data_IF_099984977584
#
_entry.id   IF_099984977584
#
_cell.length_a   1.000
_cell.length_b   1.000
_cell.length_c   1.000
_cell.angle_alpha   90.00
_cell.angle_beta   90.00
_cell.angle_gamma   90.00
#
_symmetry.space_group_name_H-M   'P 1'
#
loop_
_entity.id
_entity.type
_entity.pdbx_description
1 polymer ?
#
# COMPACT_ATOMS: atom_id res chain seq x y z
N UNK A 1 -18.07 -0.29 21.33
CA UNK A 1 -16.74 0.30 22.02
C UNK A 1 -17.41 2.14 21.71
N UNK A 2 -16.84 2.89 22.45
CA UNK A 2 -17.30 4.18 22.16
C UNK A 2 -16.00 4.95 21.28
N UNK A 3 -16.39 5.45 20.16
CA UNK A 3 -15.61 6.18 19.35
C UNK A 3 -14.90 7.28 20.24
N UNK A 4 -13.46 7.11 20.38
CA UNK A 4 -12.15 8.36 20.93
C UNK A 4 -12.61 9.74 19.79
N UNK A 5 -12.54 10.80 20.60
CA UNK A 5 -13.09 11.98 19.80
C UNK A 5 -11.82 12.66 19.22
N UNK A 6 -11.91 12.45 17.93
CA UNK A 6 -10.74 13.32 17.14
C UNK A 6 -10.43 14.97 17.99
N UNK A 7 -8.66 14.57 18.31
CA UNK A 7 -8.12 14.98 18.85
C UNK A 7 -8.01 16.54 17.71
N UNK A 8 -8.96 17.11 17.77
CA UNK A 8 -8.39 18.96 16.88
C UNK A 8 -7.33 19.04 17.79
N UNK A 9 -5.93 19.20 16.51
CA UNK A 9 -5.04 19.92 16.44
C UNK A 9 -5.60 21.44 15.99
N UNK A 10 -5.57 22.04 17.42
CA UNK A 10 -5.25 23.40 17.35
C UNK A 10 -4.61 24.07 17.01
N UNK A 11 -3.94 24.72 15.99
CA UNK A 11 -2.99 25.20 14.90
C UNK A 11 -3.40 27.10 15.69
N UNK A 12 -2.45 26.47 16.68
CA UNK A 12 -2.49 28.22 17.45
C UNK A 12 -1.11 28.76 17.09
N UNK A 13 -0.68 28.80 15.97
CA UNK A 13 0.63 30.06 16.14
C UNK A 13 0.59 30.78 14.78
N UNK A 14 0.58 31.80 15.00
CA UNK A 14 0.24 32.89 14.15
C UNK A 14 1.72 32.91 13.42
N UNK A 15 2.19 32.54 12.10
CA UNK A 15 3.29 32.85 11.54
C UNK A 15 3.73 34.41 11.33
N UNK A 16 4.28 34.47 11.93
CA UNK A 16 4.63 36.25 11.78
C UNK A 16 5.04 36.51 10.40
N UNK A 17 3.93 37.63 9.57
CA UNK A 17 4.09 37.89 8.43
C UNK A 17 6.17 38.58 8.17
N UNK A 18 6.80 38.23 7.39
CA UNK A 18 7.69 38.52 7.21
C UNK A 18 8.11 39.55 6.25
N UNK A 19 8.69 40.74 6.56
CA UNK A 19 8.53 41.94 6.34
C UNK A 19 9.00 42.09 4.56
N UNK A 20 8.63 42.49 3.65
CA UNK A 20 8.85 42.82 2.25
C UNK A 20 10.57 42.76 2.17
N UNK A 21 11.28 41.73 1.49
CA UNK A 21 12.20 41.93 1.15
C UNK A 21 12.94 43.28 0.69
N UNK A 22 14.12 43.65 1.31
CA UNK A 22 14.32 45.13 0.76
C UNK A 22 15.15 44.48 -0.52
N UNK A 23 15.55 45.64 -2.00
CA UNK A 23 16.21 45.16 -3.04
C UNK A 23 17.32 45.56 -2.64
N UNK A 24 18.37 44.74 -2.73
CA UNK A 24 20.14 44.99 -3.12
C UNK A 24 20.81 44.03 -1.82
N UNK A 25 20.08 42.94 -1.10
CA UNK A 25 20.93 41.79 -0.47
C UNK A 25 21.67 41.14 -1.29
N UNK A 26 22.83 40.98 -1.79
CA UNK A 26 23.98 40.26 -2.45
C UNK A 26 23.05 39.09 -1.84
N UNK A 27 22.36 37.78 -2.40
CA UNK A 27 22.31 36.77 -1.40
C UNK A 27 24.08 35.88 -1.50
N UNK A 28 24.58 36.06 0.03
CA UNK A 28 25.20 34.61 0.00
C UNK A 28 24.66 33.48 0.10
N UNK A 29 25.31 32.92 -0.70
CA UNK A 29 25.07 31.16 -1.32
C UNK A 29 24.23 30.84 0.44
N UNK A 30 22.50 30.50 0.35
CA UNK A 30 22.10 29.83 1.04
C UNK A 30 22.66 29.14 1.50
N UNK A 31 23.03 29.02 3.19
CA UNK A 31 23.86 27.87 4.24
C UNK A 31 22.51 26.36 4.24
N UNK A 32 23.16 25.39 3.26
CA UNK A 32 22.09 24.51 3.82
C UNK A 32 21.69 23.89 5.01
N UNK A 33 20.57 23.73 5.40
CA UNK A 33 20.37 23.51 6.66
C UNK A 33 20.90 22.53 6.81
N UNK A 34 21.49 22.26 8.22
CA UNK A 34 22.55 21.21 8.65
C UNK A 34 21.04 19.68 8.50
N UNK A 35 19.98 19.97 8.96
CA UNK A 35 18.77 18.97 9.06
C UNK A 35 18.20 18.45 7.59
N UNK A 36 18.23 19.26 6.54
CA UNK A 36 17.93 18.65 5.29
C UNK A 36 20.01 17.45 4.80
N UNK A 37 20.90 17.65 5.69
CA UNK A 37 22.47 16.90 4.97
C UNK A 37 22.16 15.86 5.38
N UNK A 38 22.27 14.63 4.28
CA UNK A 38 22.46 13.16 5.19
C UNK A 38 23.57 13.03 6.36
N UNK A 39 23.29 12.19 7.19
CA UNK A 39 23.89 11.91 8.25
C UNK A 39 25.03 10.90 8.17
N UNK A 40 26.82 11.30 8.54
CA UNK A 40 27.60 10.81 8.40
C UNK A 40 26.92 8.88 9.44
N UNK A 41 27.92 8.15 8.83
CA UNK A 41 27.90 7.03 9.15
C UNK A 41 26.33 6.44 8.95
N UNK A 42 25.09 6.96 8.36
CA UNK A 42 24.13 6.36 8.36
C UNK A 42 23.86 6.03 6.47
N UNK A 43 22.47 5.27 6.55
CA UNK A 43 22.04 4.82 5.37
C UNK A 43 20.45 5.84 5.30
N UNK A 44 20.51 6.41 4.19
CA UNK A 44 19.11 7.13 3.87
C UNK A 44 18.31 6.69 2.54
N UNK A 45 17.23 6.36 2.60
CA UNK A 45 16.33 5.94 1.68
C UNK A 45 15.41 7.61 1.46
N UNK A 46 15.93 7.55 0.27
CA UNK A 46 15.66 8.54 -0.29
C UNK A 46 14.15 8.74 -0.98
N UNK A 47 13.57 9.22 -1.27
CA UNK A 47 12.08 9.33 -1.99
C UNK A 47 12.15 10.15 -3.24
N UNK A 48 11.94 9.69 -4.74
CA UNK A 48 11.93 10.50 -5.90
C UNK A 48 10.85 11.00 -6.42
N UNK A 49 10.78 11.83 -7.61
CA UNK A 49 9.55 12.20 -8.12
C UNK A 49 8.83 11.04 -9.04
N UNK A 50 7.51 10.66 -8.67
CA UNK A 50 7.05 9.72 -9.56
C UNK A 50 6.79 10.43 -10.93
N UNK A 51 6.58 11.58 -11.15
CA UNK A 51 6.75 11.97 -12.82
C UNK A 51 7.02 13.36 -13.11
N UNK A 52 6.26 14.75 -11.47
CA UNK A 52 6.49 15.83 -11.43
C UNK A 52 7.44 16.07 -10.55
N UNK A 53 9.03 16.88 -11.26
CA UNK A 53 10.45 16.92 -10.56
C UNK A 53 10.07 18.09 -9.45
N UNK A 54 8.85 18.66 -9.59
CA UNK A 54 8.04 19.73 -8.21
C UNK A 54 7.98 19.04 -7.07
N UNK A 55 7.34 17.59 -7.13
CA UNK A 55 7.87 17.01 -5.61
C UNK A 55 9.08 16.62 -5.05
N UNK A 56 9.90 16.89 -6.01
CA UNK A 56 11.71 17.03 -4.94
C UNK A 56 11.49 17.33 -3.65
N UNK A 57 11.51 16.73 -2.73
CA UNK A 57 11.87 17.24 -1.71
C UNK A 57 13.06 17.96 -1.42
N UNK A 58 12.79 19.04 -0.48
CA UNK A 58 14.06 19.88 -0.12
C UNK A 58 15.59 18.26 0.50
N UNK A 59 15.11 17.55 1.02
CA UNK A 59 16.08 16.48 1.59
C UNK A 59 16.60 15.80 0.73
N UNK A 60 15.71 15.04 -0.62
CA UNK A 60 16.09 14.65 -1.25
C UNK A 60 17.13 15.28 -1.70
N UNK A 61 16.64 16.90 -2.27
CA UNK A 61 18.09 17.88 -3.41
C UNK A 61 19.32 17.39 -2.10
N UNK A 62 19.02 17.89 -0.96
CA UNK A 62 20.56 18.16 -0.07
C UNK A 62 21.21 16.79 -0.09
N UNK A 63 20.37 15.54 -0.16
CA UNK A 63 21.30 14.08 0.06
C UNK A 63 21.70 14.09 -1.33
N UNK A 64 21.22 14.23 -2.30
CA UNK A 64 22.22 14.05 -3.67
C UNK A 64 23.65 14.93 -3.85
N UNK A 65 23.28 15.87 -3.32
CA UNK A 65 24.49 17.06 -3.01
C UNK A 65 25.75 16.57 -2.41
N UNK A 66 24.95 16.13 -1.05
CA UNK A 66 25.80 15.73 0.20
C UNK A 66 26.18 14.59 0.45
N UNK A 67 25.55 13.52 -0.10
CA UNK A 67 26.13 12.61 0.19
C UNK A 67 27.70 11.93 0.13
N UNK A 68 28.18 10.94 0.71
CA UNK A 68 29.30 10.08 0.07
C UNK A 68 29.37 9.17 -0.96
N UNK A 69 28.25 8.75 -0.52
CA UNK A 69 28.02 7.49 -1.88
C UNK A 69 26.50 7.86 -2.05
N UNK A 70 25.93 7.63 -3.08
CA UNK A 70 24.80 7.55 -3.96
C UNK A 70 24.39 6.31 -4.59
N UNK A 71 23.77 5.10 -3.61
CA UNK A 71 23.22 4.33 -4.64
C UNK A 71 22.14 4.26 -5.59
N UNK A 72 21.69 4.04 -6.59
CA UNK A 72 20.41 4.49 -7.66
C UNK A 72 20.48 2.67 -8.40
N UNK A 73 18.73 2.54 -8.37
CA UNK A 73 18.81 1.72 -9.63
C UNK A 73 19.17 1.59 -10.54
N UNK A 74 18.77 2.79 -11.39
CA UNK A 74 19.33 3.03 -12.70
C UNK A 74 20.32 4.76 -12.29
N UNK A 75 21.57 4.64 -12.76
CA UNK A 75 22.38 5.42 -12.77
C UNK A 75 22.52 6.83 -13.39
N UNK A 76 21.74 6.33 -14.52
CA UNK A 76 21.30 7.01 -15.75
C UNK A 76 19.84 7.71 -15.40
N UNK A 77 19.05 7.33 -14.85
CA UNK A 77 18.12 7.58 -14.55
C UNK A 77 18.49 8.84 -13.56
N UNK A 78 18.62 8.92 -12.21
CA UNK A 78 19.50 9.35 -11.12
C UNK A 78 19.75 10.86 -11.99
N UNK A 79 21.03 10.40 -13.14
CA UNK A 79 21.59 11.78 -13.55
C UNK A 79 20.54 12.42 -14.31
N UNK A 80 19.69 11.66 -14.94
CA UNK A 80 18.86 12.77 -15.23
C UNK A 80 18.01 13.65 -14.74
N UNK A 81 17.54 12.71 -13.32
CA UNK A 81 16.73 13.81 -12.34
C UNK A 81 17.55 14.60 -12.02
N UNK A 82 18.70 14.40 -11.46
CA UNK A 82 19.84 15.37 -11.12
C UNK A 82 19.63 16.51 -12.02
N UNK A 83 20.02 16.60 -13.27
CA UNK A 83 19.49 17.23 -14.14
C UNK A 83 18.93 18.31 -14.17
N UNK A 84 17.52 17.54 -13.90
CA UNK A 84 16.30 18.29 -13.84
C UNK A 84 16.11 19.27 -12.82
N UNK A 85 16.01 18.25 -11.71
CA UNK A 85 16.39 19.29 -10.51
C UNK A 85 17.70 20.30 -10.39
N UNK A 86 18.30 20.34 -11.04
CA UNK A 86 19.60 21.50 -11.02
C UNK A 86 20.46 21.32 -9.92
N UNK A 87 20.92 20.23 -9.31
CA UNK A 87 21.27 19.40 -8.48
C UNK A 87 22.79 18.81 -8.60
N UNK A 88 24.09 18.94 -8.42
CA UNK A 88 25.23 18.05 -8.60
C UNK A 88 25.10 16.80 -7.67
N UNK A 89 25.51 15.86 -8.09
CA UNK A 89 25.37 14.44 -7.42
C UNK A 89 26.96 14.41 -6.78
N UNK A 90 26.89 15.02 -5.21
CA UNK A 90 28.30 15.03 -4.44
C UNK A 90 29.05 14.05 -4.51
N UNK A 91 28.41 12.90 -4.34
CA UNK A 91 29.37 11.55 -4.35
C UNK A 91 29.05 10.60 -4.80
N UNK A 92 29.84 9.50 -4.95
CA UNK A 92 30.33 8.17 -5.80
C UNK A 92 28.70 7.63 -5.64
N UNK A 93 28.28 7.22 -7.21
CA UNK A 93 27.33 6.84 -7.66
C UNK A 93 27.90 5.05 -7.77
N UNK A 94 26.78 4.84 -7.33
CA UNK A 94 26.56 2.70 -7.27
C UNK A 94 25.25 2.40 -7.92
N UNK A 95 25.54 1.53 -8.91
CA UNK A 95 24.20 1.21 -9.38
C UNK A 95 23.75 -0.46 -7.91
N UNK A 96 22.84 -0.45 -7.74
CA UNK A 96 21.63 -1.04 -6.55
C UNK A 96 20.40 -1.37 -6.90
N UNK A 97 20.32 -2.39 -7.55
CA UNK A 97 19.31 -3.37 -8.26
C UNK A 97 18.84 -4.51 -7.48
N UNK A 98 17.57 -4.67 -7.94
CA UNK A 98 17.05 -5.97 -7.38
C UNK A 98 18.16 -7.32 -7.42
N UNK A 99 19.10 -7.05 -8.80
CA UNK A 99 19.91 -8.46 -9.20
C UNK A 99 21.13 -8.54 -8.38
N UNK A 100 21.24 -7.45 -7.86
CA UNK A 100 22.80 -6.94 -7.48
C UNK A 100 22.68 -6.34 -5.79
N UNK A 101 21.48 -6.48 -5.15
CA UNK A 101 21.27 -5.93 -3.73
C UNK A 101 22.13 -6.69 -2.66
N UNK A 102 22.15 -8.04 -3.17
CA UNK A 102 22.73 -8.68 -2.35
C UNK A 102 24.19 -9.10 -2.21
N UNK A 103 24.55 -8.48 -3.23
CA UNK A 103 26.33 -8.20 -3.02
C UNK A 103 26.30 -7.09 -2.52
N UNK A 104 25.72 -5.79 -3.36
CA UNK A 104 25.83 -4.63 -2.68
C UNK A 104 25.84 -3.82 -1.35
N UNK A 105 24.86 -4.96 -0.94
CA UNK A 105 24.39 -4.06 0.52
C UNK A 105 25.68 -4.32 1.67
N UNK A 106 26.59 -5.77 1.54
CA UNK A 106 27.78 -5.24 2.34
C UNK A 106 28.38 -4.34 2.33
N UNK A 107 28.86 -3.70 0.92
CA UNK A 107 29.82 -2.70 0.88
C UNK A 107 29.01 -1.26 0.90
N UNK A 108 27.44 -1.06 1.13
CA UNK A 108 27.17 0.14 1.63
C UNK A 108 27.12 0.39 2.98
N UNK A 109 26.51 -1.03 3.74
CA UNK A 109 26.86 -0.75 5.27
C UNK A 109 28.29 -0.82 5.55
N UNK A 110 29.60 -1.24 4.79
CA UNK A 110 30.86 -1.20 5.15
C UNK A 110 31.15 0.83 4.85
N UNK A 111 30.69 1.25 4.04
CA UNK A 111 30.66 2.88 3.59
C UNK A 111 30.27 3.66 4.59
N UNK A 112 29.06 2.95 5.91
CA UNK A 112 28.41 3.80 6.20
C UNK A 112 28.87 3.62 7.76
N UNK A 113 29.39 2.26 8.08
CA UNK A 113 30.08 1.97 9.37
C UNK A 113 31.52 3.08 9.52
N UNK A 114 32.03 3.04 8.09
CA UNK A 114 33.72 3.84 7.90
C UNK A 114 33.07 5.36 8.49
N UNK A 115 31.79 5.41 8.51
CA UNK A 115 31.68 7.69 8.59
C UNK A 115 31.06 7.89 7.44
N UNK A 116 30.83 7.40 6.22
CA UNK A 116 30.27 7.71 5.09
C UNK A 116 28.78 8.11 5.45
N UNK A 117 27.98 8.94 4.70
CA UNK A 117 26.82 8.99 4.57
C UNK A 117 26.19 8.25 3.03
N UNK A 118 25.14 7.48 3.33
CA UNK A 118 24.89 6.75 2.07
C UNK A 118 23.62 7.04 1.53
N UNK A 119 23.39 6.97 0.60
CA UNK A 119 22.13 7.46 -0.14
C UNK A 119 21.50 6.06 -0.87
N UNK A 120 20.26 5.90 -0.69
CA UNK A 120 19.56 5.26 -1.52
C UNK A 120 18.83 5.64 -2.09
N UNK A 121 18.39 5.44 -3.49
CA UNK A 121 17.28 6.08 -4.33
C UNK A 121 16.50 4.97 -5.43
N UNK A 122 15.39 4.85 -5.59
CA UNK A 122 14.92 4.04 -7.16
C UNK A 122 14.33 5.20 -7.95
N UNK A 123 14.32 4.37 -9.11
CA UNK A 123 13.85 4.94 -10.17
C UNK A 123 12.54 5.81 -10.04
N UNK A 124 11.71 5.59 -9.39
CA UNK A 124 10.40 6.45 -8.91
C UNK A 124 9.94 6.23 -7.50
N UNK A 125 9.58 7.15 -6.76
CA UNK A 125 8.77 6.63 -5.53
C UNK A 125 9.23 7.07 -4.05
N UNK A 126 9.20 6.10 -3.74
CA UNK A 126 9.78 5.05 -2.44
C UNK A 126 10.88 3.93 -2.67
N UNK A 127 12.28 4.22 -2.31
CA UNK A 127 12.50 2.50 -1.83
C UNK A 127 12.35 1.88 -1.22
N UNK A 128 12.52 0.46 -1.25
CA UNK A 128 12.08 -0.43 -0.87
C UNK A 128 10.26 -1.34 -1.09
N UNK A 129 9.91 0.30 -1.77
CA UNK A 129 8.34 -0.64 -2.22
C UNK A 129 7.95 -0.70 -3.50
N UNK A 130 8.01 -1.87 -4.33
CA UNK A 130 8.34 -2.78 -5.20
C UNK A 130 9.68 -1.97 -6.43
N UNK A 131 10.53 -1.70 -4.98
CA UNK A 131 12.35 -1.59 -5.64
C UNK A 131 13.19 -2.06 -4.63
N UNK A 132 14.50 -1.96 -4.88
CA UNK A 132 15.39 -3.01 -4.00
C UNK A 132 15.28 -1.62 -2.76
N UNK A 133 15.68 -2.22 -1.83
CA UNK A 133 15.97 -1.70 -0.67
C UNK A 133 15.67 -2.88 0.40
N UNK A 134 14.54 -3.33 0.55
CA UNK A 134 14.39 -4.16 1.62
C UNK A 134 15.21 -4.54 2.19
N UNK A 135 16.20 -6.09 1.50
CA UNK A 135 17.30 -6.99 2.13
C UNK A 135 18.28 -5.70 3.07
N UNK A 136 18.77 -4.40 2.03
CA UNK A 136 19.79 -3.53 2.59
C UNK A 136 18.92 -2.86 3.60
N UNK A 137 18.04 -2.60 4.08
CA UNK A 137 17.17 -2.43 5.50
C UNK A 137 17.41 -3.38 6.84
N UNK A 138 16.88 -4.85 6.06
CA UNK A 138 17.36 -5.74 6.95
C UNK A 138 18.82 -6.07 7.38
N UNK A 139 19.57 -6.18 6.25
CA UNK A 139 21.00 -6.19 7.07
C UNK A 139 21.75 -5.20 7.42
N UNK A 140 21.44 -3.99 7.42
CA UNK A 140 22.05 -2.72 8.31
C UNK A 140 21.63 -2.89 9.62
N UNK A 141 20.29 -3.26 9.87
CA UNK A 141 20.06 -3.52 11.45
C UNK A 141 20.49 -4.59 11.89
N UNK A 142 20.62 -5.64 11.46
CA UNK A 142 21.81 -7.21 11.54
C UNK A 142 22.84 -6.32 12.12
N UNK A 143 23.45 -5.42 11.02
CA UNK A 143 24.82 -4.88 11.24
C UNK A 143 24.92 -3.41 12.18
N UNK A 144 23.64 -2.96 13.07
CA UNK A 144 24.15 -2.44 13.61
C UNK A 144 24.26 -0.83 13.01
N UNK A 145 23.82 -0.67 11.79
CA UNK A 145 23.87 0.69 11.16
C UNK A 145 23.01 1.19 10.94
N UNK A 146 22.63 2.41 11.68
CA UNK A 146 21.59 3.75 11.32
C UNK A 146 20.99 3.16 10.06
N UNK A 147 19.34 3.34 10.02
CA UNK A 147 18.67 3.46 8.66
C UNK A 147 18.00 4.66 9.28
N UNK A 148 17.70 5.40 8.06
CA UNK A 148 16.62 6.99 7.86
C UNK A 148 15.73 7.09 7.10
N UNK A 149 15.19 7.52 6.41
CA UNK A 149 14.15 7.98 5.72
C UNK A 149 13.86 9.43 4.93
N UNK A 150 14.06 10.09 4.20
CA UNK A 150 13.84 10.91 3.60
C UNK A 150 12.25 10.31 2.24
N UNK A 151 11.23 10.76 3.58
CA UNK A 151 10.50 10.88 2.94
C UNK A 151 9.54 11.59 1.42
N UNK A 152 8.77 11.30 0.76
CA UNK A 152 8.36 11.66 -0.35
C UNK A 152 7.26 11.17 -0.87
N UNK A 153 7.08 11.37 -2.47
CA UNK A 153 6.26 10.46 -3.19
C UNK A 153 5.87 9.49 -3.38
N UNK A 154 4.43 8.85 -3.73
CA UNK A 154 4.76 7.56 -3.61
C UNK A 154 3.32 7.11 -4.75
N UNK A 155 3.35 6.06 -5.39
CA UNK A 155 2.58 5.84 -6.33
C UNK A 155 0.88 5.33 -6.06
N UNK A 156 1.64 4.74 -4.60
CA UNK A 156 0.56 3.80 -4.04
C UNK A 156 -0.47 4.52 -3.13
N UNK A 157 0.42 5.27 -2.26
CA UNK A 157 -0.75 6.60 -1.32
C UNK A 157 -0.90 7.61 -2.57
N UNK A 158 -0.41 8.41 -3.40
CA UNK A 158 -1.12 9.02 -4.24
C UNK A 158 -2.47 8.53 -5.58
N UNK A 159 -2.28 7.63 -5.71
CA UNK A 159 -3.65 6.47 -6.47
C UNK A 159 -4.96 6.23 -5.24
N UNK A 160 -4.29 6.09 -4.03
CA UNK A 160 -5.15 5.63 -3.23
C UNK A 160 -6.02 6.96 -2.49
N UNK A 161 -5.21 8.34 -2.13
CA UNK A 161 -5.89 9.38 -2.03
C UNK A 161 -6.69 10.08 -3.21
N UNK A 162 -6.33 10.27 -4.48
CA UNK A 162 -7.60 10.14 -5.60
C UNK A 162 -8.44 8.98 -5.81
N UNK A 163 -8.48 7.87 -5.02
CA UNK A 163 -9.54 6.62 -5.30
C UNK A 163 -10.50 6.99 -5.07
N UNK A 164 -11.02 7.97 -4.18
CA UNK A 164 -11.94 7.90 -3.66
C UNK A 164 -12.96 6.61 -2.78
N UNK A 165 -11.88 5.84 -3.20
CA UNK A 165 -12.04 4.65 -1.84
C UNK A 165 -11.66 4.61 -0.45
N UNK A 166 -12.39 3.64 0.30
CA UNK A 166 -12.23 4.10 1.51
C UNK A 166 -10.24 3.51 1.92
N UNK A 167 -9.93 5.03 2.45
CA UNK A 167 -7.97 4.90 3.28
C UNK A 167 -7.94 4.43 4.18
N UNK A 168 -8.59 4.00 5.54
CA UNK A 168 -8.66 3.59 6.39
C UNK A 168 -7.93 2.41 6.56
N UNK A 169 -7.65 1.69 5.70
CA UNK A 169 -7.69 0.08 5.92
C UNK A 169 -7.27 -0.44 4.10
N UNK A 170 -5.84 -0.49 3.96
CA UNK A 170 -5.63 -0.97 2.57
C UNK A 170 -3.99 -1.86 2.14
N UNK A 171 -4.08 -2.27 1.55
CA UNK A 171 -3.30 -3.46 0.99
C UNK A 171 -2.71 -2.87 -0.59
N UNK A 172 -1.24 -3.16 -0.23
CA UNK A 172 -0.64 -2.77 -1.40
C UNK A 172 -0.21 -4.19 -2.06
N UNK A 173 -0.77 -4.82 -3.39
CA UNK A 173 -0.46 -5.91 -3.68
C UNK A 173 0.53 -5.99 -4.87
N UNK A 174 1.45 -5.35 -4.73
CA UNK A 174 2.29 -4.94 -5.82
C UNK A 174 2.11 -5.11 -7.25
N UNK A 175 2.74 -5.21 -8.08
CA UNK A 175 2.91 -5.57 -9.64
C UNK A 175 1.96 -6.89 -10.02
N UNK A 176 0.48 -6.78 -10.83
CA UNK A 176 -0.31 -7.82 -11.25
C UNK A 176 0.67 -8.67 -11.96
N UNK A 177 0.28 -10.36 -11.20
CA UNK A 177 1.00 -11.46 -11.90
C UNK A 177 0.76 -11.69 -13.88
N UNK A 178 1.95 -11.86 -14.46
CA UNK A 178 1.75 -11.70 -15.89
C UNK A 178 1.62 -12.79 -16.34
N UNK A 179 1.59 -14.00 -15.37
CA UNK A 179 0.53 -15.09 -15.91
C UNK A 179 -0.55 -15.29 -15.85
N UNK A 180 -1.77 -15.77 -16.96
CA UNK A 180 -2.91 -15.82 -16.33
C UNK A 180 -3.69 -16.77 -15.18
N UNK A 181 -2.71 -17.75 -15.00
CA UNK A 181 -2.88 -18.29 -14.02
C UNK A 181 -2.43 -18.54 -12.92
N UNK A 182 -1.18 -17.06 -12.60
CA UNK A 182 -0.69 -16.85 -11.43
C UNK A 182 -2.08 -16.00 -11.19
N UNK A 183 -1.87 -15.10 -11.80
CA UNK A 183 -3.13 -13.69 -11.72
C UNK A 183 -4.82 -13.86 -11.13
N UNK A 184 -5.13 -15.17 -11.84
CA UNK A 184 -6.45 -15.65 -11.63
C UNK A 184 -6.21 -16.16 -9.75
N UNK A 185 -5.41 -17.07 -9.35
CA UNK A 185 -4.94 -17.71 -8.21
C UNK A 185 -4.80 -16.34 -7.41
N UNK A 186 -4.00 -15.39 -7.57
CA UNK A 186 -4.43 -14.24 -6.91
C UNK A 186 -5.59 -13.72 -6.41
N UNK A 187 -6.24 -13.67 -7.45
CA UNK A 187 -7.62 -12.30 -7.76
C UNK A 187 -8.43 -13.81 -6.50
N UNK A 188 -8.49 -14.98 -6.52
CA UNK A 188 -9.39 -15.82 -6.27
C UNK A 188 -9.13 -15.42 -4.77
N UNK A 189 -7.54 -15.49 -4.14
CA UNK A 189 -7.45 -15.27 -2.41
C UNK A 189 -7.87 -14.30 -1.90
N UNK A 190 -7.94 -13.19 -3.02
CA UNK A 190 -8.33 -11.53 -2.58
C UNK A 190 -10.27 -11.15 -2.93
N UNK A 191 -11.01 -12.74 -2.53
CA UNK A 191 -12.14 -12.68 -3.44
C UNK A 191 -13.13 -11.58 -2.29
N UNK A 192 -12.79 -12.46 -0.55
CA UNK A 192 -12.69 -11.35 0.54
C UNK A 192 -12.24 -10.35 1.07
N UNK A 193 -11.21 -9.93 0.51
CA UNK A 193 -10.68 -9.06 1.00
C UNK A 193 -11.45 -7.80 1.58
N UNK A 194 -11.33 -7.46 2.57
CA UNK A 194 -12.38 -6.14 2.84
C UNK A 194 -11.49 -4.64 2.89
N UNK A 195 -10.31 -4.81 2.81
CA UNK A 195 -9.67 -3.55 2.68
C UNK A 195 -9.83 -3.13 0.94
N UNK A 196 -9.32 -1.94 1.32
CA UNK A 196 -9.11 -1.67 -0.03
C UNK A 196 -7.65 -2.23 -0.61
N UNK A 197 -7.69 -2.48 -1.68
CA UNK A 197 -6.47 -2.96 -2.66
C UNK A 197 -5.89 -2.05 -3.47
N UNK A 198 -4.49 -2.32 -4.07
CA UNK A 198 -3.73 -1.18 -4.57
C UNK A 198 -3.15 -2.22 -5.46
N UNK A 199 -3.08 -1.90 -6.67
CA UNK A 199 -2.06 -3.01 -7.92
C UNK A 199 -1.18 -1.91 -8.76
N UNK A 200 0.41 -2.39 -8.90
CA UNK A 200 0.75 -1.96 -10.12
C UNK A 200 0.54 -2.74 -11.41
N UNK A 201 0.23 -2.34 -12.42
CA UNK A 201 0.05 -2.82 -14.10
C UNK A 201 0.41 -2.63 -14.90
N UNK A 202 0.78 -2.76 -15.54
CA UNK A 202 1.35 -2.31 -17.03
C UNK A 202 -0.23 -2.25 -18.61
N UNK A 203 -0.12 -0.76 -18.46
CA UNK A 203 -0.86 -0.06 -19.50
C UNK A 203 -1.12 -0.81 -20.70
N UNK A 204 -0.08 -1.90 -21.41
CA UNK A 204 -0.42 -3.13 -22.42
C UNK A 204 -1.30 -4.13 -21.76
N UNK A 205 -1.68 -4.35 -20.65
CA UNK A 205 -2.25 -5.72 -19.76
C UNK A 205 -3.52 -5.01 -18.92
N UNK A 206 -3.35 -3.67 -18.60
CA UNK A 206 -4.64 -3.52 -17.74
C UNK A 206 -5.97 -3.45 -18.32
N UNK A 207 -6.36 -3.35 -19.55
CA UNK A 207 -7.71 -4.35 -19.60
C UNK A 207 -7.80 -5.96 -20.10
N UNK A 208 -7.20 -6.35 -20.39
CA UNK A 208 -6.98 -8.08 -19.43
C UNK A 208 -6.95 -8.35 -18.31
N UNK A 209 -6.16 -7.38 -17.28
CA UNK A 209 -6.13 -6.98 -15.85
C UNK A 209 -7.46 -6.91 -15.74
N UNK A 210 -8.08 -6.00 -15.85
CA UNK A 210 -10.00 -5.22 -15.39
C UNK A 210 -10.47 -6.17 -15.71
N UNK A 211 -10.43 -7.26 -16.76
CA UNK A 211 -11.55 -7.85 -17.22
C UNK A 211 -11.37 -9.26 -16.31
N UNK A 212 -10.06 -9.79 -16.12
CA UNK A 212 -10.33 -11.07 -14.93
C UNK A 212 -10.46 -10.30 -13.44
N UNK A 213 -10.09 -9.22 -12.89
CA UNK A 213 -10.85 -8.50 -11.82
C UNK A 213 -12.45 -8.80 -11.71
N UNK A 214 -12.77 -7.98 -13.12
CA UNK A 214 -14.33 -8.03 -13.11
C UNK A 214 -15.23 -9.31 -12.90
N UNK A 215 -14.21 -10.35 -13.51
CA UNK A 215 -14.75 -11.43 -13.60
C UNK A 215 -14.68 -12.19 -11.62
N UNK A 216 -13.64 -12.04 -11.51
CA UNK A 216 -13.46 -12.86 -10.30
C UNK A 216 -13.64 -12.02 -9.12
N UNK A 217 -13.55 -10.74 -8.89
CA UNK A 217 -13.89 -9.67 -7.70
C UNK A 217 -15.63 -8.98 -7.77
N UNK A 218 -15.69 -9.48 -8.93
CA UNK A 218 -16.90 -8.71 -9.35
C UNK A 218 -17.34 -7.67 -9.82
N UNK A 219 -18.06 -7.49 -11.12
CA UNK A 219 -18.30 -6.74 -11.87
C UNK A 219 -18.92 -4.99 -11.75
N UNK A 220 -19.43 -5.05 -10.56
CA UNK A 220 -20.25 -4.26 -9.76
C UNK A 220 -19.06 -3.36 -8.64
N UNK A 221 -18.20 -4.23 -8.05
CA UNK A 221 -17.11 -3.85 -7.15
C UNK A 221 -16.53 -2.20 -8.08
N UNK A 222 -16.71 -1.52 -6.70
CA UNK A 222 -15.93 0.21 -6.97
C UNK A 222 -14.33 0.06 -7.31
N UNK A 223 -13.77 0.56 -8.38
CA UNK A 223 -12.54 0.91 -8.53
C UNK A 223 -11.95 2.34 -9.30
N UNK A 224 -11.09 2.34 -9.18
CA UNK A 224 -10.58 3.47 -9.53
C UNK A 224 -9.38 3.37 -10.74
N UNK A 225 -8.95 3.81 -11.75
CA UNK A 225 -7.65 3.48 -12.52
C UNK A 225 -6.90 5.00 -12.89
N UNK A 226 -6.08 4.57 -11.85
CA UNK A 226 -5.50 5.72 -12.07
C UNK A 226 -3.90 5.91 -13.03
N UNK A 227 -3.54 6.93 -13.89
CA UNK A 227 -2.51 7.21 -15.16
C UNK A 227 -1.71 8.33 -14.87
N UNK A 228 -0.76 8.12 -15.34
CA UNK A 228 0.55 9.25 -15.19
C UNK A 228 0.15 9.67 -14.42
N UNK A 229 0.20 9.37 -12.77
CA UNK A 229 0.17 10.37 -11.71
C UNK A 229 1.07 11.12 -11.74
N UNK A 230 0.87 12.50 -11.36
CA UNK A 230 1.84 13.66 -11.36
C UNK A 230 2.44 14.29 -12.67
N UNK A 231 2.05 13.75 -13.69
CA UNK A 231 2.56 14.13 -14.81
C UNK A 231 1.77 14.65 -15.73
N UNK A 232 1.57 15.13 -16.53
CA UNK A 232 1.21 16.27 -17.97
C UNK A 232 -0.14 15.46 -18.10
N UNK A 233 -0.20 14.03 -18.40
CA UNK A 233 -1.45 13.55 -19.13
C UNK A 233 -1.93 12.73 -17.56
N UNK A 234 -2.35 13.48 -15.91
CA UNK A 234 -2.93 12.33 -15.56
C UNK A 234 -4.16 12.19 -15.21
N UNK A 235 -4.88 11.33 -14.93
CA UNK A 235 -6.12 10.57 -15.45
C UNK A 235 -6.29 10.05 -14.10
N UNK A 236 -8.26 10.10 -13.67
CA UNK A 236 -8.29 9.18 -12.59
C UNK A 236 -9.40 8.81 -12.77
N UNK A 237 -9.64 7.52 -13.64
CA UNK A 237 -11.27 7.21 -13.41
C UNK A 237 -12.26 6.30 -12.41
N UNK A 238 -13.14 7.01 -11.96
CA UNK A 238 -13.78 6.15 -10.69
C UNK A 238 -15.28 5.69 -11.47
N UNK A 239 -14.84 4.58 -11.58
CA UNK A 239 -16.48 3.36 -11.92
C UNK A 239 -15.70 2.00 -11.10
N UNK A 240 -16.83 1.35 -11.70
CA UNK A 240 -17.08 -0.12 -11.41
C UNK A 240 -15.84 -0.89 -12.31
N UNK A 241 -15.63 -1.86 -11.94
CA UNK A 241 -14.54 -2.76 -12.57
C UNK A 241 -15.06 -3.21 -13.62
N UNK A 242 -16.12 -3.53 -14.20
CA UNK A 242 -16.80 -3.72 -15.46
C UNK A 242 -16.98 -2.42 -16.44
N UNK A 243 -17.21 -1.14 -15.99
CA UNK A 243 -17.29 -0.09 -16.44
C UNK A 243 -15.87 0.41 -17.21
N UNK A 244 -14.97 0.22 -16.03
CA UNK A 244 -13.09 0.02 -16.32
C UNK A 244 -12.84 -0.89 -17.44
N UNK A 245 -13.14 -1.83 -17.57
CA UNK A 245 -12.94 -2.85 -18.68
C UNK A 245 -13.60 -1.94 -20.13
N UNK A 246 -14.71 -1.43 -20.02
CA UNK A 246 -15.20 -0.36 -21.49
C UNK A 246 -14.38 0.47 -21.91
N UNK A 247 -13.82 1.23 -20.80
CA UNK A 247 -13.25 1.77 -20.94
C UNK A 247 -11.85 2.24 -21.07
N UNK A 248 -11.64 0.66 -21.20
CA UNK A 248 -9.93 0.09 -21.84
C UNK A 248 -9.75 -0.41 -22.69
N UNK A 249 -10.94 -0.41 -23.50
CA UNK A 249 -11.13 -1.34 -24.46
C UNK A 249 -9.92 -0.94 -26.13
N UNK A 250 -9.34 0.32 -26.12
CA UNK A 250 -9.15 0.17 -26.47
C UNK A 250 -7.53 0.64 -26.40
N UNK A 251 -6.23 1.47 -26.82
CA UNK A 251 -5.22 1.46 -26.74
C UNK A 251 -4.90 2.51 -25.22
N UNK A 252 -4.31 2.31 -23.83
CA UNK A 252 -3.68 2.99 -22.97
C UNK A 252 -2.38 3.01 -22.73
N UNK A 253 -1.82 4.10 -22.56
CA UNK A 253 -0.21 4.90 -22.79
C UNK A 253 -0.50 5.23 -21.04
N UNK A 254 0.84 5.29 -20.96
CA UNK A 254 1.65 6.28 -19.97
C UNK A 254 1.50 4.82 -18.64
N UNK A 255 1.97 5.18 -17.11
CA UNK A 255 2.10 4.28 -16.17
C UNK A 255 0.29 4.38 -15.61
N UNK A 256 0.05 2.86 -15.24
CA UNK A 256 -1.29 2.61 -14.69
C UNK A 256 -1.06 2.32 -12.85
N UNK A 257 -1.98 2.64 -12.22
CA UNK A 257 -1.91 1.72 -10.96
C UNK A 257 -3.56 1.39 -10.47
N UNK A 258 -4.11 0.43 -10.58
CA UNK A 258 -5.46 0.06 -10.13
C UNK A 258 -5.42 -0.14 -8.50
N UNK A 259 -6.76 0.81 -8.32
CA UNK A 259 -7.43 0.92 -7.30
C UNK A 259 -8.92 0.32 -6.84
N UNK A 260 -9.18 -1.18 -5.70
CA UNK A 260 -10.26 -1.73 -6.00
C UNK A 260 -10.78 -1.61 -4.36
N UNK A 261 -11.99 -1.43 -4.61
CA UNK A 261 -12.73 -1.46 -3.04
C UNK A 261 -12.72 -2.81 -2.85
N UNK A 262 -12.36 -3.19 -1.55
CA UNK A 262 -12.46 -4.22 -0.72
C UNK A 262 -14.20 -5.00 -0.59
N UNK A 263 -14.44 -5.96 -0.57
CA UNK A 263 -15.60 -6.77 -0.63
C UNK A 263 -16.33 -6.14 0.57
N UNK A 264 -18.00 -6.03 0.43
CA UNK A 264 -18.54 -5.61 1.17
C UNK A 264 -18.44 -6.23 2.66
N UNK A 265 -18.95 -6.35 3.57
CA UNK A 265 -18.85 -7.17 5.14
C UNK A 265 -20.05 -8.41 4.61
N UNK A 266 -19.36 -9.56 4.31
CA UNK A 266 -20.46 -10.50 4.61
C UNK A 266 -21.14 -10.56 5.08
N UNK A 267 -22.26 -10.22 5.45
CA UNK A 267 -23.79 -10.54 6.45
C UNK A 267 -23.46 -11.84 7.24
N UNK A 268 -23.28 -11.60 8.57
CA UNK A 268 -22.73 -13.07 8.95
C UNK A 268 -23.90 -14.10 8.74
N UNK A 269 -23.99 -15.39 7.85
CA UNK A 269 -24.99 -16.57 8.17
C UNK A 269 -25.77 -16.63 9.05
N UNK A 270 -26.77 -16.52 9.59
CA UNK A 270 -27.68 -17.26 10.81
C UNK A 270 -27.48 -18.81 10.99
N UNK A 271 -27.18 -19.38 9.63
CA UNK A 271 -27.27 -20.61 9.84
C UNK A 271 -26.09 -21.03 9.84
N UNK A 272 -24.43 -20.55 9.45
CA UNK A 272 -23.16 -21.04 10.51
C UNK A 272 -23.43 -20.49 11.48
N UNK A 273 -23.84 -19.57 11.96
CA UNK A 273 -23.71 -18.70 13.41
C UNK A 273 -24.55 -20.18 14.06
N UNK A 274 -25.20 -20.18 14.45
CA UNK A 274 -26.64 -21.52 14.50
C UNK A 274 -25.74 -22.44 14.31
N UNK A 275 -25.13 -23.08 13.96
CA UNK A 275 -24.33 -24.82 13.85
C UNK A 275 -22.74 -24.30 14.74
N UNK A 276 -22.52 -23.34 14.33
CA UNK A 276 -21.73 -23.00 15.75
C UNK A 276 -21.69 -22.92 16.96
N UNK A 277 -23.21 -22.35 17.33
CA UNK A 277 -23.79 -22.48 18.61
C UNK A 277 -24.13 -24.21 18.69
N UNK A 278 -24.86 -24.86 18.34
CA UNK A 278 -24.82 -26.57 18.28
C UNK A 278 -24.08 -27.08 18.58
N UNK A 279 -22.51 -26.65 17.75
CA UNK A 279 -21.27 -27.66 18.17
C UNK A 279 -20.83 -26.72 19.79
N UNK A 280 -21.13 -25.91 20.56
CA UNK A 280 -20.87 -25.37 21.64
C UNK A 280 -21.67 -26.09 22.25
N UNK A 281 -22.94 -25.76 22.07
CA UNK A 281 -24.06 -26.51 23.26
C UNK A 281 -23.50 -28.30 23.28
N UNK A 282 -23.24 -28.93 22.14
CA UNK A 282 -23.03 -30.41 22.44
C UNK A 282 -21.59 -30.48 22.82
N UNK A 283 -20.38 -29.28 23.15
CA UNK A 283 -19.99 -29.43 23.92
C UNK A 283 -20.10 -28.92 25.24
N UNK A 284 -21.53 -29.26 25.76
CA UNK A 284 -21.62 -28.93 27.14
C UNK A 284 -22.26 -27.63 27.82
N UNK A 285 -21.85 -26.60 26.81
CA UNK A 285 -22.70 -24.96 26.69
C UNK A 285 -24.20 -25.31 26.74
N UNK A 286 -25.12 -24.31 27.57
CA UNK A 286 -26.27 -23.98 27.06
C UNK A 286 -26.25 -23.49 25.80
N UNK A 287 -27.29 -23.64 25.02
CA UNK A 287 -27.83 -23.43 23.88
C UNK A 287 -27.69 -21.89 23.41
N UNK A 288 -28.24 -21.14 24.97
CA UNK A 288 -29.12 -19.58 24.93
C UNK A 288 -27.43 -19.22 24.79
N UNK A 289 -26.55 -19.79 25.86
CA UNK A 289 -25.34 -18.93 26.05
C UNK A 289 -24.46 -18.99 25.07
N UNK A 290 -24.12 -20.68 24.56
CA UNK A 290 -23.36 -20.61 22.67
C UNK A 290 -24.16 -19.28 22.35
N UNK A 291 -25.53 -19.11 21.56
CA UNK A 291 -26.29 -18.63 20.84
C UNK A 291 -25.94 -17.14 21.42
N UNK A 292 -25.98 -16.39 22.45
CA UNK A 292 -25.11 -15.31 22.82
C UNK A 292 -23.44 -15.05 22.91
N UNK A 293 -23.26 -15.92 23.21
CA UNK A 293 -21.38 -15.67 22.72
C UNK A 293 -20.89 -15.61 20.88
N UNK A 294 -21.56 -16.73 20.14
CA UNK A 294 -21.67 -16.49 18.87
C UNK A 294 -21.94 -15.35 18.40
N UNK A 295 -23.41 -14.59 19.02
CA UNK A 295 -23.91 -13.59 18.63
C UNK A 295 -23.36 -12.08 18.90
N UNK A 296 -22.73 -12.33 20.11
CA UNK A 296 -21.08 -11.25 20.60
C UNK A 296 -20.55 -11.05 19.19
N UNK A 297 -19.67 -11.73 18.50
CA UNK A 297 -18.72 -11.89 17.96
C UNK A 297 -19.01 -12.17 15.93
N UNK A 298 -20.35 -12.71 16.00
CA UNK A 298 -20.61 -12.40 14.49
C UNK A 298 -21.56 -11.03 14.33
N UNK A 299 -22.06 -10.31 15.09
CA UNK A 299 -23.00 -9.05 15.19
C UNK A 299 -23.99 -9.59 14.46
N UNK A 300 -24.95 -10.20 15.03
CA UNK A 300 -25.91 -11.11 14.84
C UNK A 300 -26.83 -10.55 16.01
N UNK A 301 -28.29 -10.52 16.01
CA UNK A 301 -28.79 -10.90 17.55
C UNK A 301 -29.15 -11.92 18.10
N UNK A 302 -28.42 -12.37 19.43
CA UNK A 302 -29.02 -13.74 20.03
C UNK A 302 -30.10 -14.07 19.91
N UNK A 303 -30.90 -13.67 19.65
CA UNK A 303 -32.48 -14.23 19.37
C UNK A 303 -32.72 -15.13 18.19
N UNK A 304 -31.53 -14.49 17.32
CA UNK A 304 -31.87 -15.15 15.74
C UNK A 304 -30.84 -15.92 15.88
N UNK A 305 -29.58 -16.07 16.19
CA UNK A 305 -28.86 -17.12 16.21
C UNK A 305 -29.71 -18.71 17.00
N UNK A 306 -30.22 -18.17 18.20
CA UNK A 306 -30.90 -19.07 19.10
C UNK A 306 -32.08 -19.91 18.07
N UNK A 307 -32.71 -18.94 17.99
CA UNK A 307 -33.89 -19.58 17.10
C UNK A 307 -33.62 -20.66 15.67
N UNK A 308 -32.62 -20.00 15.04
CA UNK A 308 -32.21 -20.22 13.77
C UNK A 308 -31.49 -22.16 14.19
N UNK A 309 -30.46 -22.16 15.61
CA UNK A 309 -30.11 -23.14 16.28
C UNK A 309 -31.55 -24.72 16.20
N UNK A 310 -32.50 -23.69 17.16
CA UNK A 310 -33.60 -24.60 17.43
C UNK A 310 -34.33 -25.13 16.24
N UNK A 311 -34.44 -24.73 15.09
CA UNK A 311 -34.73 -24.98 13.89
C UNK A 311 -34.08 -25.97 13.28
N UNK A 312 -32.85 -25.62 13.29
CA UNK A 312 -31.41 -26.76 12.69
C UNK A 312 -31.95 -28.34 13.45
N UNK A 313 -31.67 -28.19 15.01
CA UNK A 313 -31.79 -29.03 15.68
C UNK A 313 -33.21 -30.07 15.62
N UNK A 314 -33.77 -29.17 15.42
CA UNK A 314 -35.15 -29.86 15.06
C UNK A 314 -35.77 -30.87 13.78
N UNK A 315 -34.75 -30.32 12.43
CA UNK A 315 -34.43 -30.66 11.52
C UNK A 315 -34.01 -31.94 11.11
N UNK A 316 -32.47 -31.72 12.24
CA UNK A 316 -31.98 -32.85 12.18
C UNK A 316 -32.18 -34.25 13.31
N UNK A 317 -33.09 -34.33 14.07
CA UNK A 317 -34.30 -34.50 14.91
C UNK A 317 -35.07 -35.72 14.34
N UNK A 318 -35.70 -34.64 13.06
CA UNK A 318 -36.70 -35.13 11.98
C UNK A 318 -36.19 -36.25 11.11
N UNK A 319 -34.80 -36.32 9.96
CA UNK A 319 -34.27 -36.62 9.66
C UNK A 319 -33.38 -38.34 10.64
N UNK A 320 -33.43 -38.03 11.45
CA UNK A 320 -32.74 -39.17 12.11
C UNK A 320 -34.18 -39.95 12.81
N UNK A 321 -35.13 -39.79 12.63
CA UNK A 321 -36.30 -40.11 13.17
C UNK A 321 -36.61 -41.04 11.49
N UNK A 322 -36.79 -40.34 10.76
CA UNK A 322 -37.32 -41.04 9.30
C UNK A 322 -35.68 -42.09 8.48
N UNK A 323 -34.58 -41.97 9.22
CA UNK A 323 -33.97 -43.05 8.51
C UNK A 323 -34.17 -44.14 9.62
N UNK A 324 -34.34 -43.98 10.97
CA UNK A 324 -34.63 -45.00 11.87
C UNK A 324 -36.09 -46.27 12.05
N UNK A 325 -37.05 -45.09 10.99
CA UNK A 325 -38.51 -45.96 10.34
C UNK A 325 -38.17 -46.70 9.24
N UNK A 326 -37.11 -46.15 8.13
CA UNK A 326 -36.85 -46.82 7.00
C UNK A 326 -35.98 -47.93 7.18
N UNK A 327 -35.34 -48.16 8.30
CA UNK A 327 -34.73 -49.41 8.67
C UNK A 327 -35.05 -50.23 9.32
N UNK A 328 -36.89 -50.16 9.71
CA UNK A 328 -37.80 -51.21 10.84
C UNK A 328 -38.16 -51.88 9.20
#
# INVERSE_FOLDING_TARGET
MPFLPAHTWAMTDRVPCLPPARDGDEQAPARTDPSLVPRAGTITLAATPIGNVGDASPRLRAALEHADVVAAEDTRRLLNLAQRLRVRVGGRIVAFHEHNERQRAPELIEAARGGASVVVVSDAGMPSVSDPGYRLVVAADEAGTPVTVAPGPSAVLTALALSGLASDRFTFEGFVPRRPGELRRTLEALTTEERTMIFFDSPRRVHRTLTAMAQILGAKRPAALCRELTKTYEEVRRATLGELVGLTAGEVLGEVVIVVAGAPPTAPDPTEAATEALSLADGGARLKDAAGQVAGRTGLRPNEVYRTALALRAAQTAEDGEVRMARR
#
